data_IF_669623814318
#
_entry.id   IF_669623814318
#
_cell.length_a   1.000
_cell.length_b   1.000
_cell.length_c   1.000
_cell.angle_alpha   90.00
_cell.angle_beta   90.00
_cell.angle_gamma   90.00
#
_symmetry.space_group_name_H-M   'P 1'
#
loop_
_entity.id
_entity.type
_entity.pdbx_description
1 polymer ?
#
# COMPACT_ATOMS: atom_id res chain seq x y z
N UNK A 1 21.38 15.84 20.67
CA UNK A 1 21.26 14.81 19.69
C UNK A 1 19.77 14.58 19.42
N UNK A 2 19.55 15.70 18.48
CA UNK A 2 19.18 14.70 17.10
C UNK A 2 18.21 14.07 16.95
N UNK A 3 17.15 14.40 16.44
CA UNK A 3 15.61 13.76 16.00
C UNK A 3 15.59 12.83 15.50
N UNK A 4 15.87 11.02 16.07
CA UNK A 4 15.55 10.00 15.49
C UNK A 4 14.19 9.71 14.31
N UNK A 5 14.32 10.47 13.33
CA UNK A 5 13.20 9.91 12.54
C UNK A 5 12.87 8.91 11.62
N UNK A 6 11.77 7.73 12.53
CA UNK A 6 11.97 6.91 13.04
C UNK A 6 10.50 6.84 11.45
N UNK A 7 11.22 6.78 10.50
CA UNK A 7 10.11 6.14 9.45
C UNK A 7 10.49 4.52 9.43
N UNK A 8 9.71 3.65 10.40
CA UNK A 8 9.88 2.28 10.38
C UNK A 8 9.23 1.98 8.68
N UNK A 9 10.38 1.26 8.05
CA UNK A 9 10.40 0.73 6.91
C UNK A 9 9.68 -0.38 7.33
N UNK A 10 8.15 -0.79 7.06
CA UNK A 10 8.22 -2.50 7.14
C UNK A 10 7.52 -2.95 5.65
N UNK A 11 8.27 -4.24 5.76
CA UNK A 11 8.32 -5.02 4.81
C UNK A 11 6.91 -5.49 4.41
N UNK A 12 6.42 -5.40 2.81
CA UNK A 12 4.63 -5.69 2.49
C UNK A 12 5.05 -6.79 1.89
N UNK A 13 4.25 -8.10 2.74
CA UNK A 13 3.79 -8.87 1.86
C UNK A 13 2.70 -8.87 0.74
N UNK A 14 1.97 -8.50 1.03
CA UNK A 14 1.28 -8.06 -0.03
C UNK A 14 0.11 -6.94 -0.20
N UNK A 15 -0.76 -6.32 -1.15
CA UNK A 15 -2.08 -5.23 -1.22
C UNK A 15 -3.03 -6.70 -1.34
N UNK A 16 -4.10 -6.67 -0.40
CA UNK A 16 -5.01 -7.76 -0.88
C UNK A 16 -5.98 -6.99 -1.53
N UNK A 17 -6.44 -5.82 -0.66
CA UNK A 17 -7.69 -4.80 -1.16
C UNK A 17 -7.33 -3.74 -1.87
N UNK A 18 -7.96 -2.65 -2.57
CA UNK A 18 -7.74 -0.86 -2.40
C UNK A 18 -9.29 -0.71 -2.32
N UNK A 19 -9.33 0.66 -2.25
CA UNK A 19 -11.16 1.18 -2.26
C UNK A 19 -10.17 2.68 -2.08
N UNK A 20 -11.32 3.49 -3.00
CA UNK A 20 -11.48 4.49 -2.87
C UNK A 20 -12.22 5.34 -2.16
N UNK A 21 -11.97 6.54 -1.67
CA UNK A 21 -12.55 7.28 -0.38
C UNK A 21 -12.02 8.41 -0.92
N UNK A 22 -12.95 9.73 -0.65
CA UNK A 22 -12.88 11.54 -1.04
C UNK A 22 -11.65 11.78 -2.56
N UNK A 23 -11.73 10.68 -3.19
CA UNK A 23 -10.73 10.75 -4.71
C UNK A 23 -9.27 10.34 -4.09
N UNK A 24 -8.88 9.51 -2.87
CA UNK A 24 -7.76 8.57 -2.65
C UNK A 24 -8.00 8.03 -2.73
N UNK A 25 -7.15 7.11 -2.81
CA UNK A 25 -7.14 5.23 -3.22
C UNK A 25 -6.32 5.11 -2.08
N UNK A 26 -7.06 4.15 -1.52
CA UNK A 26 -6.31 3.86 0.20
C UNK A 26 -6.40 2.07 -0.06
N UNK A 27 -5.02 1.49 0.13
CA UNK A 27 -4.85 0.36 0.42
C UNK A 27 -4.71 -0.90 1.44
N UNK A 28 -5.43 -1.63 1.32
CA UNK A 28 -5.07 -2.77 2.14
C UNK A 28 -3.86 -3.21 2.11
N UNK A 29 -2.94 -3.21 3.09
CA UNK A 29 -1.77 -3.60 3.21
C UNK A 29 -1.49 -5.07 4.11
N UNK A 30 -1.13 -5.96 3.45
CA UNK A 30 -0.73 -7.33 4.40
C UNK A 30 0.67 -7.04 4.70
N UNK A 31 1.35 -6.23 6.00
CA UNK A 31 2.55 -6.71 6.43
C UNK A 31 2.89 -8.15 6.93
N UNK A 32 4.22 -8.04 6.20
CA UNK A 32 5.18 -9.37 6.73
C UNK A 32 5.49 -9.67 7.90
N UNK A 33 5.12 -10.64 8.71
CA UNK A 33 5.79 -11.11 10.03
C UNK A 33 4.54 -10.23 11.05
N UNK A 34 3.40 -9.82 10.01
CA UNK A 34 2.07 -8.76 11.04
C UNK A 34 1.19 -10.13 10.69
N UNK A 35 0.45 -10.30 11.56
CA UNK A 35 -1.22 -11.38 11.87
C UNK A 35 -1.55 -10.66 11.31
N UNK A 36 -2.92 -11.79 10.69
CA UNK A 36 -4.19 -10.95 9.99
C UNK A 36 -4.77 -9.77 10.56
N UNK A 37 -4.89 -9.74 11.52
CA UNK A 37 -5.49 -8.58 12.29
C UNK A 37 -4.23 -7.51 12.32
N UNK A 38 -3.06 -7.59 11.67
CA UNK A 38 -2.14 -6.28 11.47
C UNK A 38 -1.99 -5.68 10.34
N UNK A 39 -3.32 -5.65 9.38
CA UNK A 39 -3.44 -4.82 8.17
C UNK A 39 -3.94 -3.77 7.98
N UNK A 40 -3.17 -2.28 7.49
CA UNK A 40 -4.00 -1.03 7.79
C UNK A 40 -4.31 -0.96 6.26
N UNK A 41 -5.23 0.14 5.93
CA UNK A 41 -5.05 0.66 5.02
C UNK A 41 -4.22 2.12 4.84
N UNK A 42 -3.25 1.89 3.87
CA UNK A 42 -2.29 2.97 3.33
C UNK A 42 -2.41 3.71 2.05
N UNK A 43 -2.56 4.72 2.17
CA UNK A 43 -2.32 5.98 1.32
C UNK A 43 -1.45 5.42 0.14
N UNK A 44 -1.23 5.67 -1.11
CA UNK A 44 -0.92 5.39 -2.04
C UNK A 44 0.53 5.79 -1.62
N UNK A 45 0.83 7.42 -1.01
CA UNK A 45 1.96 7.72 -1.07
C UNK A 45 2.39 7.30 -0.03
N UNK A 46 2.12 6.26 0.95
CA UNK A 46 2.51 5.73 1.83
C UNK A 46 3.38 4.46 1.11
N UNK A 47 3.22 3.96 -0.28
CA UNK A 47 3.25 3.00 -0.46
C UNK A 47 4.28 3.11 -1.69
N UNK A 48 5.27 4.02 -1.36
CA UNK A 48 6.03 4.78 -2.23
C UNK A 48 7.04 3.90 -2.34
N UNK A 49 7.94 3.25 -1.42
CA UNK A 49 8.96 2.40 -1.18
C UNK A 49 8.81 0.84 -1.72
N UNK A 50 7.54 0.79 -2.35
CA UNK A 50 7.35 -0.54 -2.98
C UNK A 50 6.18 -0.60 -4.20
N UNK A 51 7.15 -0.14 -5.25
CA UNK A 51 6.25 0.34 -6.21
C UNK A 51 5.98 -1.06 -7.28
N UNK A 52 7.09 -1.79 -6.92
CA UNK A 52 6.74 -3.45 -7.52
C UNK A 52 5.39 -3.98 -7.46
N UNK A 53 5.26 -3.82 -5.56
CA UNK A 53 3.71 -4.32 -5.10
C UNK A 53 2.58 -3.82 -5.89
N UNK A 54 2.69 -2.78 -5.78
CA UNK A 54 1.74 -1.79 -5.84
C UNK A 54 1.26 -1.70 -7.29
N UNK A 55 2.36 -1.75 -8.46
CA UNK A 55 2.20 -1.71 -9.99
C UNK A 55 1.72 -2.98 -10.38
N UNK A 56 2.34 -4.14 -9.55
CA UNK A 56 1.72 -5.65 -9.93
C UNK A 56 0.52 -5.24 -9.46
N UNK A 57 -0.33 -5.01 -8.33
CA UNK A 57 -1.37 -5.32 -7.82
C UNK A 57 -2.58 -4.19 -8.84
N UNK A 58 -1.95 -3.05 -9.54
CA UNK A 58 -2.64 -2.04 -9.48
C UNK A 58 -2.99 -2.83 -11.68
N UNK A 59 -1.82 -3.47 -11.96
CA UNK A 59 -1.93 -4.23 -13.15
C UNK A 59 -2.54 -5.48 -13.50
N UNK A 60 -2.62 -6.29 -12.37
CA UNK A 60 -3.97 -7.06 -12.47
C UNK A 60 -5.34 -6.80 -12.12
N UNK A 61 -5.37 -5.55 -11.29
CA UNK A 61 -6.56 -5.08 -11.46
C UNK A 61 -7.23 -4.40 -11.87
N UNK A 62 -6.56 -4.19 -12.75
CA UNK A 62 -7.01 -3.41 -14.43
C UNK A 62 -6.77 -1.71 -13.89
N UNK A 63 -6.31 -1.18 -13.42
CA UNK A 63 -6.50 0.09 -12.69
C UNK A 63 -6.22 1.17 -13.84
N UNK A 64 -5.33 0.97 -14.93
CA UNK A 64 -5.06 2.05 -16.00
C UNK A 64 -6.41 1.34 -17.39
N UNK A 65 -7.24 0.41 -17.26
CA UNK A 65 -8.15 0.14 -18.76
C UNK A 65 -9.26 0.54 -17.87
N UNK A 66 -9.68 1.48 -17.33
CA UNK A 66 -11.37 2.65 -17.46
C UNK A 66 -10.96 3.79 -17.70
N UNK A 67 -10.12 4.04 -19.17
CA UNK A 67 -10.03 5.29 -19.57
C UNK A 67 -10.79 4.91 -21.09
N UNK A 68 -11.88 4.63 -21.03
CA UNK A 68 -13.01 4.75 -22.45
C UNK A 68 -14.27 5.65 -22.28
#
# INVERSE_FOLDING_TARGET
MSDDTNSKEYEIEKIIFHQQINNKILYFVKWKNCGLNGNTWEPEENLINCPKILNDYKTKNNFFKNKK
#
